data_IF_148630072969
#
_entry.id   IF_148630072969
#
_cell.length_a   1.000
_cell.length_b   1.000
_cell.length_c   1.000
_cell.angle_alpha   90.00
_cell.angle_beta   90.00
_cell.angle_gamma   90.00
#
_symmetry.space_group_name_H-M   'P 1'
#
loop_
_entity.id
_entity.type
_entity.pdbx_description
1 polymer ?
#
# COMPACT_ATOMS: atom_id res chain seq x y z
N UNK A 1 0.07 -31.98 18.40
CA UNK A 1 1.66 -31.05 18.19
C UNK A 1 1.67 -31.28 16.91
N UNK A 2 1.52 -30.15 15.67
CA UNK A 2 1.67 -30.50 14.07
C UNK A 2 3.12 -30.36 13.93
N UNK A 3 3.88 -30.96 14.09
CA UNK A 3 5.63 -30.57 13.25
C UNK A 3 5.42 -29.83 12.56
N UNK A 4 6.21 -28.47 12.95
CA UNK A 4 6.47 -27.32 12.39
C UNK A 4 7.49 -28.03 10.96
N UNK A 5 7.08 -28.25 9.71
CA UNK A 5 7.47 -28.81 8.26
C UNK A 5 8.62 -27.83 8.13
N UNK A 6 9.85 -27.57 8.86
CA UNK A 6 10.96 -26.93 8.57
C UNK A 6 11.11 -26.83 6.57
N UNK A 7 10.30 -25.74 6.61
CA UNK A 7 9.96 -25.28 5.10
C UNK A 7 10.95 -25.28 4.42
N UNK A 8 12.22 -24.67 5.17
CA UNK A 8 13.61 -24.41 4.24
C UNK A 8 14.18 -25.24 3.91
N UNK A 9 14.06 -26.50 5.01
CA UNK A 9 14.81 -27.61 4.44
C UNK A 9 13.77 -28.73 3.52
N UNK A 10 12.60 -28.98 3.60
CA UNK A 10 11.70 -28.86 2.48
C UNK A 10 11.87 -28.67 1.41
N UNK A 11 12.24 -27.29 0.95
CA UNK A 11 12.44 -26.72 -0.22
C UNK A 11 13.58 -27.26 -0.68
N UNK A 12 15.35 -27.12 0.15
CA UNK A 12 16.27 -27.86 -0.53
C UNK A 12 16.18 -29.34 -0.98
N UNK A 13 15.31 -30.45 -0.15
CA UNK A 13 15.08 -31.71 -0.60
C UNK A 13 14.24 -31.52 -1.72
N UNK A 14 13.16 -30.73 -2.33
CA UNK A 14 12.71 -30.24 -3.48
C UNK A 14 13.70 -30.10 -4.81
N UNK A 15 14.52 -29.07 -4.33
CA UNK A 15 15.24 -28.04 -5.22
C UNK A 15 16.56 -29.89 -5.39
N UNK A 16 16.68 -30.80 -4.65
CA UNK A 16 17.75 -31.98 -4.72
C UNK A 16 16.95 -32.78 -5.93
N UNK A 17 15.73 -33.11 -6.04
CA UNK A 17 14.75 -33.87 -5.92
C UNK A 17 15.11 -33.12 -7.94
N UNK A 18 14.42 -32.20 -8.17
CA UNK A 18 14.25 -31.87 -9.32
C UNK A 18 15.36 -31.50 -10.13
N UNK A 19 16.69 -31.24 -9.94
CA UNK A 19 17.75 -31.62 -10.30
C UNK A 19 18.45 -32.96 -10.52
N UNK A 20 18.49 -33.74 -9.69
CA UNK A 20 18.12 -35.22 -9.89
C UNK A 20 17.43 -35.98 -11.44
N UNK A 21 16.35 -35.46 -11.16
CA UNK A 21 15.47 -35.64 -12.40
C UNK A 21 15.85 -34.98 -13.77
N UNK A 22 16.53 -33.42 -13.83
CA UNK A 22 17.26 -32.94 -14.98
C UNK A 22 18.34 -34.06 -15.27
N UNK A 23 18.88 -34.28 -14.50
CA UNK A 23 20.24 -34.86 -14.69
C UNK A 23 19.87 -36.40 -15.17
N UNK A 24 19.29 -36.86 -14.91
CA UNK A 24 18.39 -38.35 -15.32
C UNK A 24 17.76 -38.47 -17.00
N UNK A 25 17.09 -36.80 -16.90
CA UNK A 25 16.61 -36.99 -18.52
C UNK A 25 18.09 -36.23 -19.16
N UNK A 26 19.27 -35.56 -19.11
CA UNK A 26 19.92 -35.34 -19.91
C UNK A 26 20.85 -36.54 -20.35
N UNK A 27 20.93 -37.28 -19.43
CA UNK A 27 21.62 -38.83 -19.67
C UNK A 27 20.83 -39.69 -20.34
N UNK A 28 19.56 -40.02 -20.27
CA UNK A 28 18.39 -40.46 -21.22
C UNK A 28 18.68 -39.82 -22.56
N UNK A 29 19.00 -38.83 -23.07
CA UNK A 29 18.90 -37.57 -23.72
C UNK A 29 20.21 -38.05 -24.96
N UNK A 30 21.89 -38.98 -23.82
CA UNK A 30 22.79 -38.87 -24.29
C UNK A 30 23.08 -40.25 -24.57
N UNK A 31 22.27 -41.49 -24.72
CA UNK A 31 22.54 -42.42 -24.97
C UNK A 31 23.59 -43.04 -23.86
N UNK A 32 23.52 -42.72 -22.96
CA UNK A 32 24.65 -43.38 -21.79
C UNK A 32 23.77 -44.06 -20.55
N UNK A 33 22.98 -44.86 -20.66
CA UNK A 33 21.86 -44.84 -19.35
C UNK A 33 21.93 -46.07 -19.44
N UNK A 34 22.58 -46.52 -18.23
CA UNK A 34 22.72 -47.74 -17.34
C UNK A 34 21.34 -47.41 -16.31
N UNK A 35 19.96 -48.59 -16.96
CA UNK A 35 19.16 -48.51 -15.33
C UNK A 35 19.23 -48.84 -13.77
N UNK A 36 19.63 -47.64 -13.34
CA UNK A 36 19.65 -47.74 -11.97
C UNK A 36 18.53 -47.87 -11.10
N UNK A 37 18.39 -48.59 -9.70
CA UNK A 37 16.99 -48.77 -9.52
C UNK A 37 16.72 -47.34 -8.41
N UNK A 38 17.62 -46.24 -8.77
CA UNK A 38 17.05 -44.90 -8.27
C UNK A 38 16.10 -43.60 -8.88
N UNK A 39 16.01 -44.24 -10.43
CA UNK A 39 15.50 -43.78 -11.15
C UNK A 39 13.83 -42.95 -10.96
N UNK A 40 13.91 -41.63 -11.16
CA UNK A 40 12.79 -40.62 -10.52
C UNK A 40 11.83 -41.31 -11.69
N UNK A 41 10.81 -42.02 -11.93
CA UNK A 41 9.53 -42.32 -11.84
C UNK A 41 8.20 -40.89 -11.28
N UNK A 42 7.34 -40.67 -12.18
CA UNK A 42 6.50 -39.72 -11.78
C UNK A 42 5.68 -40.10 -10.35
N UNK A 43 5.80 -41.34 -10.30
CA UNK A 43 5.45 -41.95 -8.97
C UNK A 43 5.92 -42.25 -7.48
N UNK A 44 7.37 -41.98 -7.79
CA UNK A 44 8.37 -41.43 -6.70
C UNK A 44 8.39 -39.91 -6.90
N UNK A 45 8.44 -39.26 -7.79
CA UNK A 45 7.82 -38.08 -7.76
C UNK A 45 6.95 -37.43 -6.73
N UNK A 46 6.11 -38.11 -7.11
CA UNK A 46 4.75 -37.39 -6.51
C UNK A 46 4.48 -38.12 -5.14
N UNK A 47 4.89 -39.31 -4.89
CA UNK A 47 4.90 -39.45 -3.49
C UNK A 47 6.25 -38.63 -2.43
N UNK A 48 7.10 -38.17 -3.21
CA UNK A 48 8.46 -37.69 -2.22
C UNK A 48 7.85 -36.39 -2.19
N UNK A 49 7.49 -35.54 -2.98
CA UNK A 49 6.54 -34.11 -3.19
C UNK A 49 5.73 -33.94 -2.36
N UNK A 50 4.73 -35.08 -2.50
CA UNK A 50 3.64 -35.03 -0.98
C UNK A 50 4.32 -35.32 0.27
N UNK A 51 5.20 -36.25 0.59
CA UNK A 51 5.98 -35.98 1.40
C UNK A 51 6.50 -34.71 2.46
N UNK A 52 7.13 -33.88 1.23
CA UNK A 52 7.56 -32.58 1.60
C UNK A 52 6.82 -31.79 1.67
N UNK A 53 5.38 -31.49 1.41
CA UNK A 53 4.71 -30.10 1.35
C UNK A 53 3.28 -30.56 1.52
N UNK A 54 2.94 -31.94 1.56
CA UNK A 54 2.00 -32.29 2.66
C UNK A 54 0.77 -32.33 1.38
N UNK A 55 -0.45 -31.93 1.73
CA UNK A 55 -1.94 -30.92 1.27
C UNK A 55 -1.74 -30.19 0.59
N UNK A 56 -0.37 -29.02 0.74
CA UNK A 56 -0.57 -27.68 0.36
C UNK A 56 -0.13 -27.83 -1.22
N UNK A 57 0.13 -28.90 -1.67
CA UNK A 57 0.28 -28.71 -3.61
C UNK A 57 -0.88 -29.90 -4.25
N UNK A 58 -1.54 -29.52 -4.99
CA UNK A 58 -2.38 -29.98 -5.74
C UNK A 58 -1.33 -31.15 -7.06
N UNK A 59 -2.63 -32.31 -6.72
CA UNK A 59 -2.30 -33.41 -7.39
C UNK A 59 -2.14 -32.97 -9.38
N UNK A 60 -2.89 -31.85 -9.29
CA UNK A 60 -2.68 -31.43 -11.22
C UNK A 60 -1.46 -30.41 -10.94
N UNK A 61 -1.38 -30.16 -10.36
CA UNK A 61 0.00 -29.22 -9.98
C UNK A 61 1.26 -29.68 -10.17
N UNK A 62 1.26 -30.90 -9.12
CA UNK A 62 2.27 -31.86 -9.69
C UNK A 62 2.56 -32.88 -10.78
N UNK A 63 1.85 -32.62 -11.31
CA UNK A 63 1.24 -33.50 -12.74
C UNK A 63 1.87 -32.96 -13.85
N UNK A 64 1.60 -31.35 -13.86
CA UNK A 64 1.83 -30.03 -14.71
C UNK A 64 3.33 -30.01 -14.80
N UNK A 65 3.82 -29.58 -13.00
CA UNK A 65 5.07 -29.37 -13.34
C UNK A 65 5.81 -30.68 -13.55
N UNK A 66 5.58 -31.90 -13.79
CA UNK A 66 6.28 -33.28 -13.89
C UNK A 66 6.83 -33.17 -15.09
N UNK A 67 5.23 -33.00 -16.06
CA UNK A 67 5.32 -32.85 -17.81
C UNK A 67 6.14 -31.77 -17.93
N UNK A 68 6.13 -30.45 -17.53
CA UNK A 68 6.73 -29.43 -18.20
C UNK A 68 8.74 -29.81 -17.49
N UNK A 69 8.85 -30.19 -16.80
CA UNK A 69 10.13 -30.60 -16.74
C UNK A 69 11.19 -31.86 -17.47
N UNK A 70 9.77 -32.52 -17.99
CA UNK A 70 10.13 -33.74 -18.62
C UNK A 70 9.99 -33.30 -20.12
N UNK A 71 9.67 -32.37 -20.16
CA UNK A 71 9.36 -31.68 -21.89
C UNK A 71 10.63 -30.63 -21.89
N UNK A 72 10.68 -30.09 -21.34
CA UNK A 72 12.09 -28.89 -21.75
C UNK A 72 13.24 -29.16 -20.45
N UNK A 73 14.23 -30.24 -20.50
CA UNK A 73 14.89 -30.30 -18.83
C UNK A 73 15.97 -28.92 -19.10
N UNK A 74 16.15 -28.28 -20.44
CA UNK A 74 17.11 -27.44 -20.63
C UNK A 74 17.09 -25.92 -19.65
N UNK A 75 15.27 -25.65 -19.96
CA UNK A 75 14.87 -24.60 -19.25
C UNK A 75 14.22 -25.04 -17.49
N UNK A 76 15.10 -24.14 -17.27
CA UNK A 76 14.96 -24.24 -15.70
C UNK A 76 13.69 -23.67 -14.62
N UNK A 77 12.82 -24.86 -14.38
CA UNK A 77 11.37 -24.17 -13.56
C UNK A 77 11.70 -24.07 -12.45
N UNK A 78 10.45 -22.43 -12.67
CA UNK A 78 10.41 -22.18 -11.92
C UNK A 78 9.74 -22.71 -10.56
N UNK A 79 10.26 -22.90 -9.82
CA UNK A 79 9.61 -24.22 -8.33
C UNK A 79 8.32 -23.60 -7.66
N UNK A 80 7.88 -22.23 -7.61
CA UNK A 80 6.96 -21.57 -6.88
C UNK A 80 5.57 -22.31 -8.25
N UNK A 81 5.68 -22.70 -9.32
CA UNK A 81 4.99 -22.95 -10.02
C UNK A 81 4.22 -24.40 -9.64
N UNK A 82 4.95 -25.23 -9.03
CA UNK A 82 4.11 -25.90 -8.12
C UNK A 82 3.41 -26.04 -7.26
N UNK A 83 3.23 -24.96 -6.77
CA UNK A 83 2.12 -24.78 -5.72
C UNK A 83 0.72 -23.77 -6.55
N UNK A 84 0.90 -23.40 -8.20
CA UNK A 84 0.00 -22.68 -9.27
C UNK A 84 0.12 -21.26 -9.07
N UNK A 85 1.49 -20.86 -8.35
CA UNK A 85 1.73 -18.89 -8.41
C UNK A 85 1.34 -18.79 -10.01
N UNK A 86 2.21 -19.11 -11.28
CA UNK A 86 1.53 -18.56 -12.40
C UNK A 86 0.78 -19.25 -13.36
N UNK A 87 -0.19 -20.18 -12.83
CA UNK A 87 -1.54 -20.76 -13.68
C UNK A 87 -2.00 -19.48 -14.05
N UNK A 88 -1.70 -18.49 -14.98
CA UNK A 88 -2.78 -17.10 -15.35
C UNK A 88 -4.00 -17.56 -16.07
N UNK A 89 -4.88 -17.45 -16.36
CA UNK A 89 -6.05 -17.49 -16.01
C UNK A 89 -6.54 -18.05 -17.30
N UNK A 90 -7.63 -19.32 -17.51
CA UNK A 90 -8.54 -19.87 -17.92
C UNK A 90 -9.58 -20.97 -17.70
N UNK A 91 -10.71 -20.30 -17.37
CA UNK A 91 -11.69 -21.66 -17.21
C UNK A 91 -12.13 -22.13 -15.48
N UNK A 92 -13.03 -20.99 -14.74
CA UNK A 92 -13.88 -22.07 -14.05
C UNK A 92 -13.99 -23.38 -13.17
N UNK A 93 -12.66 -23.24 -11.78
CA UNK A 93 -12.62 -23.74 -10.66
C UNK A 93 -13.17 -22.99 -9.34
N UNK A 94 -14.11 -23.76 -8.89
CA UNK A 94 -14.29 -23.75 -7.31
C UNK A 94 -13.13 -23.05 -6.16
N UNK A 95 -13.78 -22.28 -5.20
CA UNK A 95 -13.07 -21.71 -4.33
C UNK A 95 -11.61 -22.62 -3.82
N UNK A 96 -10.99 -22.03 -3.44
CA UNK A 96 -9.61 -22.88 -3.20
C UNK A 96 -9.56 -23.32 -1.68
N UNK A 97 -9.54 -24.41 -1.75
CA UNK A 97 -9.78 -25.17 -0.19
C UNK A 97 -9.05 -24.34 0.86
N UNK A 98 -9.60 -24.41 2.22
CA UNK A 98 -8.53 -23.89 3.25
C UNK A 98 -7.09 -23.99 3.72
N UNK A 99 -6.47 -25.27 3.08
CA UNK A 99 -5.26 -25.30 3.43
C UNK A 99 -4.39 -25.10 2.14
N UNK A 100 -4.83 -24.06 0.83
CA UNK A 100 -3.87 -23.71 0.29
C UNK A 100 -3.37 -22.63 0.73
N UNK A 101 -3.04 -22.25 1.79
CA UNK A 101 -2.80 -20.76 1.91
C UNK A 101 -1.24 -20.28 2.71
N UNK A 102 0.11 -21.11 2.30
CA UNK A 102 1.01 -20.88 3.17
C UNK A 102 1.67 -20.02 2.22
N UNK A 103 0.78 -19.54 1.08
CA UNK A 103 1.97 -18.29 0.17
C UNK A 103 0.62 -17.07 -0.16
N UNK A 104 -0.64 -16.95 0.42
CA UNK A 104 -1.41 -16.43 -0.24
C UNK A 104 -1.77 -15.39 1.23
N UNK A 105 -1.63 -14.54 1.48
CA UNK A 105 -2.28 -13.29 1.97
C UNK A 105 -3.17 -13.78 3.08
N UNK A 106 -3.26 -13.49 4.47
CA UNK A 106 -4.29 -13.55 5.25
C UNK A 106 -5.73 -13.60 4.54
N UNK A 107 -6.08 -14.83 4.70
CA UNK A 107 -7.47 -15.02 4.92
C UNK A 107 -8.20 -13.92 5.12
N UNK A 108 -8.85 -13.02 3.98
CA UNK A 108 -9.73 -11.69 4.03
C UNK A 108 -10.79 -11.93 5.57
N UNK A 109 -10.57 -12.18 6.62
CA UNK A 109 -11.24 -12.36 7.92
C UNK A 109 -12.03 -11.38 7.83
N UNK A 110 -13.26 -11.47 7.58
CA UNK A 110 -14.85 -10.38 7.51
C UNK A 110 -14.70 -10.25 9.37
N UNK A 111 -14.35 -9.29 9.50
CA UNK A 111 -14.79 -8.35 11.04
C UNK A 111 -16.15 -7.93 10.83
N UNK A 112 -17.35 -8.46 10.95
CA UNK A 112 -18.28 -8.41 10.94
C UNK A 112 -19.18 -6.87 11.87
N UNK A 113 -18.53 -6.02 11.38
CA UNK A 113 -18.99 -4.97 13.02
C UNK A 113 -20.55 -4.24 12.16
N UNK A 114 -21.17 -3.96 13.00
CA UNK A 114 -22.80 -3.61 13.17
C UNK A 114 -22.54 -2.03 12.21
N UNK A 115 -21.37 -1.37 12.63
CA UNK A 115 -21.24 0.13 12.09
C UNK A 115 -20.75 0.18 10.81
N UNK A 116 -20.28 -0.67 10.12
CA UNK A 116 -19.67 -0.84 8.86
C UNK A 116 -20.82 -1.55 7.98
N UNK A 117 -21.68 -1.14 7.48
CA UNK A 117 -23.42 -1.53 6.94
C UNK A 117 -22.87 -1.82 5.51
N UNK A 118 -22.19 -0.59 5.10
CA UNK A 118 -21.83 -1.06 3.58
C UNK A 118 -20.25 -1.42 2.63
N UNK A 119 -20.10 -2.27 1.97
CA UNK A 119 -19.16 -2.17 1.32
C UNK A 119 -18.11 -1.22 0.72
N UNK A 120 -17.01 -0.74 1.14
CA UNK A 120 -16.47 0.21 0.65
C UNK A 120 -14.90 0.48 0.60
N UNK A 121 -14.35 0.88 -0.05
CA UNK A 121 -12.73 0.89 -0.18
C UNK A 121 -12.30 1.94 0.68
N UNK A 122 -11.58 1.38 1.91
CA UNK A 122 -10.50 1.92 2.41
C UNK A 122 -9.03 2.67 1.79
N UNK A 123 -9.22 3.96 0.98
CA UNK A 123 -8.03 4.67 0.70
C UNK A 123 -7.10 4.86 1.49
N UNK A 124 -7.38 5.37 3.06
CA UNK A 124 -6.02 5.74 3.48
C UNK A 124 -6.43 5.04 5.33
N UNK A 125 -5.04 4.65 5.48
CA UNK A 125 -5.05 4.14 7.21
C UNK A 125 -3.65 4.90 7.52
N UNK A 126 -4.15 5.30 8.31
CA UNK A 126 -2.96 6.42 9.23
C UNK A 126 -3.00 5.89 10.65
N UNK A 127 -1.62 4.93 11.33
CA UNK A 127 -1.64 5.43 12.58
C UNK A 127 -1.09 6.40 13.53
N UNK A 128 -1.71 6.81 14.78
CA UNK A 128 -0.80 7.85 15.05
C UNK A 128 -0.45 6.75 16.80
N UNK A 129 0.95 6.76 16.92
CA UNK A 129 1.16 5.87 18.06
C UNK A 129 0.99 6.73 19.38
N UNK A 130 1.30 8.20 18.83
CA UNK A 130 1.41 9.22 20.34
C UNK A 130 0.14 9.13 21.18
N UNK A 131 -1.12 9.46 20.12
CA UNK A 131 -2.19 9.46 20.68
C UNK A 131 -2.92 7.56 20.70
N UNK A 132 -2.46 6.74 20.18
CA UNK A 132 -2.39 5.69 20.41
C UNK A 132 -4.34 5.53 19.05
N UNK A 133 -4.22 6.28 18.18
CA UNK A 133 -5.41 6.18 17.17
C UNK A 133 -5.04 5.59 15.79
N UNK A 134 -6.04 5.18 15.31
CA UNK A 134 -6.05 5.01 13.94
C UNK A 134 -7.00 5.48 13.42
N UNK A 135 -6.54 5.68 12.26
CA UNK A 135 -7.94 6.89 11.23
C UNK A 135 -7.84 6.32 10.03
N UNK A 136 -8.77 5.70 9.42
CA UNK A 136 -9.06 5.62 8.31
C UNK A 136 -10.19 5.98 7.43
N UNK A 137 -9.54 6.76 6.13
CA UNK A 137 -10.34 7.07 5.28
C UNK A 137 -11.07 6.46 4.06
N UNK A 138 -12.35 6.29 4.41
CA UNK A 138 -13.34 5.26 3.21
C UNK A 138 -13.34 6.49 1.90
N UNK A 139 -13.65 6.02 0.35
CA UNK A 139 -13.58 6.20 -0.84
C UNK A 139 -15.09 7.11 -0.80
N UNK A 140 -16.00 6.34 -0.03
CA UNK A 140 -17.64 7.22 -0.02
C UNK A 140 -17.40 8.67 1.04
N UNK A 141 -16.03 9.22 1.30
CA UNK A 141 -16.60 9.90 2.44
C UNK A 141 -16.45 10.09 3.76
N UNK A 142 -16.21 8.97 4.05
CA UNK A 142 -16.16 8.28 5.74
C UNK A 142 -15.11 8.67 6.13
N UNK A 143 -14.71 9.38 7.16
CA UNK A 143 -13.75 9.10 8.18
C UNK A 143 -13.80 8.81 9.40
N UNK A 144 -13.01 7.44 9.77
CA UNK A 144 -13.35 7.13 10.98
C UNK A 144 -11.89 6.57 11.87
N UNK A 145 -12.24 7.31 12.86
CA UNK A 145 -11.53 7.54 14.52
C UNK A 145 -11.47 6.36 15.00
N UNK A 146 -10.20 5.47 15.32
CA UNK A 146 -10.55 4.17 16.49
C UNK A 146 -9.23 4.64 17.42
N UNK A 147 -9.76 4.83 18.69
CA UNK A 147 -9.08 4.59 19.66
C UNK A 147 -8.75 3.25 20.53
N UNK A 148 -7.19 3.16 21.04
CA UNK A 148 -6.78 1.79 21.40
C UNK A 148 -7.66 1.68 22.76
N UNK A 149 -7.34 2.51 23.49
CA UNK A 149 -7.26 2.94 24.95
C UNK A 149 -8.62 2.95 25.65
N UNK A 150 -9.94 3.86 25.40
CA UNK A 150 -11.19 3.64 25.12
C UNK A 150 -11.73 2.17 24.27
N UNK A 151 -12.18 1.30 24.54
CA UNK A 151 -12.67 0.53 24.15
C UNK A 151 -14.22 1.03 23.24
N UNK A 152 -13.97 2.62 22.71
CA UNK A 152 -15.06 3.05 22.47
C UNK A 152 -15.06 3.40 20.98
N UNK A 153 -15.48 2.60 20.25
CA UNK A 153 -15.24 3.12 18.25
C UNK A 153 -15.89 4.45 18.41
N UNK A 154 -15.27 5.10 17.86
CA UNK A 154 -15.99 6.48 17.63
C UNK A 154 -15.69 6.52 15.93
N UNK A 155 -17.17 5.92 15.61
CA UNK A 155 -16.93 5.69 13.93
C UNK A 155 -17.62 7.26 14.09
N UNK A 156 -16.84 8.05 13.28
CA UNK A 156 -18.06 9.65 13.08
C UNK A 156 -18.10 8.77 11.33
N UNK A 157 -19.84 8.48 11.01
CA UNK A 157 -19.83 8.52 9.61
C UNK A 157 -20.38 9.88 9.54
N UNK A 158 -19.17 10.24 8.72
CA UNK A 158 -19.50 11.94 7.92
C UNK A 158 -19.38 11.47 6.50
N UNK A 159 -21.00 12.10 6.62
CA UNK A 159 -21.56 12.38 5.32
C UNK A 159 -21.39 13.91 5.27
N UNK A 160 -20.90 14.00 3.92
CA UNK A 160 -20.91 15.40 3.17
C UNK A 160 -22.47 15.59 2.61
N UNK A 161 -22.95 16.50 3.46
CA UNK A 161 -24.12 16.92 2.67
C UNK A 161 -24.34 17.67 1.47
N UNK A 162 -23.13 18.51 1.19
CA UNK A 162 -23.28 18.24 0.09
C UNK A 162 -22.16 17.39 -0.93
N UNK A 163 -23.37 16.29 -1.52
CA UNK A 163 -22.42 15.87 -2.73
C UNK A 163 -21.71 14.67 -1.78
N UNK A 164 -21.48 13.43 -2.62
CA UNK A 164 -20.44 12.26 -2.13
C UNK A 164 -19.65 12.68 -2.53
N UNK A 165 -18.19 13.65 -2.03
CA UNK A 165 -16.87 13.45 -2.38
C UNK A 165 -16.31 12.63 -2.16
N UNK A 166 -15.65 12.56 -3.22
CA UNK A 166 -14.82 11.14 -3.05
C UNK A 166 -13.06 11.47 -2.34
N UNK A 167 -12.54 10.47 -1.02
CA UNK A 167 -12.02 10.58 -0.45
C UNK A 167 -10.59 9.90 -0.95
N UNK A 168 -9.25 10.58 -1.62
CA UNK A 168 -8.62 9.79 -1.65
C UNK A 168 -7.34 9.70 -1.09
N UNK A 169 -6.78 10.09 0.07
CA UNK A 169 -6.14 10.07 1.25
C UNK A 169 -6.37 10.73 2.39
N UNK A 170 -5.78 10.52 3.26
CA UNK A 170 -5.77 11.03 5.06
C UNK A 170 -4.50 10.85 5.54
N UNK A 171 -4.44 11.66 6.57
CA UNK A 171 -3.53 11.65 7.12
C UNK A 171 -3.73 12.38 8.62
N UNK A 172 -2.72 12.11 9.18
CA UNK A 172 -2.72 13.64 10.62
C UNK A 172 -1.53 14.68 10.84
N UNK A 173 -2.37 15.59 11.42
CA UNK A 173 -1.17 16.32 11.70
C UNK A 173 -0.84 16.70 13.26
N UNK A 174 0.05 16.47 13.70
CA UNK A 174 0.77 16.21 14.91
C UNK A 174 0.69 17.38 15.79
N UNK A 175 0.72 18.46 15.24
CA UNK A 175 0.97 19.78 16.20
C UNK A 175 -0.54 20.45 16.51
N UNK A 176 -1.00 20.62 15.29
CA UNK A 176 -2.31 21.00 15.53
C UNK A 176 -3.56 20.25 15.80
N UNK A 177 -3.27 18.47 15.88
CA UNK A 177 -4.07 17.50 16.21
C UNK A 177 -5.44 17.36 15.30
N UNK A 178 -5.39 18.30 14.14
CA UNK A 178 -6.36 17.75 13.30
C UNK A 178 -6.30 17.02 12.03
N UNK A 179 -7.41 15.97 11.43
CA UNK A 179 -7.42 14.83 10.55
C UNK A 179 -7.24 15.61 9.27
N UNK A 180 -6.31 15.57 8.27
CA UNK A 180 -6.75 16.02 7.00
C UNK A 180 -7.14 14.92 6.15
N UNK A 181 -7.63 15.20 4.73
CA UNK A 181 -8.21 14.32 3.71
C UNK A 181 -8.39 15.14 2.80
N UNK A 182 -7.70 14.50 1.62
CA UNK A 182 -7.82 15.08 0.37
C UNK A 182 -8.85 14.18 -0.37
N UNK A 183 -9.66 15.17 -1.10
CA UNK A 183 -10.98 14.78 -2.32
C UNK A 183 -10.16 15.24 -3.34
N UNK A 184 -10.82 15.09 -4.23
CA UNK A 184 -11.05 15.53 -6.38
C UNK A 184 -10.51 16.99 -5.95
N UNK A 185 -11.04 18.01 -5.73
CA UNK A 185 -11.10 19.45 -5.32
C UNK A 185 -10.99 20.09 -4.27
N UNK A 186 -11.03 19.48 -2.85
CA UNK A 186 -11.02 20.44 -1.44
C UNK A 186 -9.88 19.21 -0.41
N UNK A 187 -9.41 20.19 0.10
CA UNK A 187 -8.62 19.96 1.55
C UNK A 187 -9.59 19.85 2.72
N UNK A 188 -9.73 18.70 3.42
CA UNK A 188 -10.42 18.51 4.54
C UNK A 188 -9.82 18.77 5.89
N UNK A 189 -9.46 19.86 6.22
CA UNK A 189 -9.25 19.22 8.07
C UNK A 189 -10.31 19.52 9.07
N UNK A 190 -10.28 18.57 10.01
CA UNK A 190 -11.24 18.08 11.14
C UNK A 190 -10.35 17.80 12.75
N UNK A 191 -10.83 18.49 13.29
CA UNK A 191 -10.60 18.18 15.18
C UNK A 191 -10.68 16.82 15.05
N UNK A 192 -9.73 16.22 15.89
CA UNK A 192 -9.78 15.22 15.98
C UNK A 192 -10.67 15.00 17.62
N UNK A 193 -10.84 15.99 18.32
CA UNK A 193 -11.54 15.82 19.31
C UNK A 193 -13.36 16.54 19.20
N UNK A 194 -13.36 16.97 18.13
CA UNK A 194 -14.75 17.36 17.75
C UNK A 194 -15.64 16.78 17.98
N UNK A 195 -17.03 17.17 18.93
CA UNK A 195 -17.97 16.05 19.33
C UNK A 195 -19.25 15.83 18.55
N UNK A 196 -19.93 14.77 18.18
CA UNK A 196 -21.16 14.63 17.33
C UNK A 196 -21.75 15.75 17.12
N UNK A 197 -22.13 16.93 17.65
CA UNK A 197 -22.97 17.93 17.23
C UNK A 197 -22.07 19.37 17.42
N UNK A 198 -20.65 19.63 17.42
CA UNK A 198 -20.00 20.34 16.89
C UNK A 198 -18.90 19.98 15.90
N UNK A 199 -19.29 19.95 14.49
CA UNK A 199 -18.33 20.09 13.28
C UNK A 199 -17.05 21.29 13.50
N UNK A 200 -16.25 21.06 14.18
CA UNK A 200 -15.44 22.06 14.57
C UNK A 200 -14.10 21.39 13.02
N UNK A 201 -14.55 22.25 11.86
CA UNK A 201 -13.51 21.33 10.72
C UNK A 201 -13.55 22.54 9.62
N UNK A 202 -12.41 23.00 9.17
CA UNK A 202 -12.27 23.31 7.66
C UNK A 202 -12.33 22.91 6.49
N UNK A 203 -12.52 23.30 5.52
CA UNK A 203 -12.58 23.16 4.18
C UNK A 203 -11.91 24.27 3.04
N UNK A 204 -10.51 23.61 2.59
CA UNK A 204 -9.91 24.54 1.95
C UNK A 204 -10.59 24.37 0.29
N UNK A 205 -10.59 25.41 -0.38
CA UNK A 205 -11.48 25.19 -1.67
C UNK A 205 -11.53 26.31 -2.65
N UNK A 206 -11.21 26.34 -3.56
CA UNK A 206 -11.21 25.02 -4.90
C UNK A 206 -9.66 24.92 -4.91
N UNK A 207 -8.89 23.35 -4.83
CA UNK A 207 -8.06 23.29 -5.35
C UNK A 207 -7.93 23.30 -6.87
N UNK A 208 -6.80 23.56 -7.91
CA UNK A 208 -7.06 23.91 -9.34
C UNK A 208 -7.09 21.91 -9.99
N UNK A 209 -6.67 21.85 -9.30
CA UNK A 209 -6.30 19.93 -9.85
C UNK A 209 -6.85 18.93 -9.10
N UNK A 210 -6.87 17.46 -9.44
CA UNK A 210 -7.50 16.61 -8.50
C UNK A 210 -6.19 16.13 -7.61
N UNK A 211 -6.70 16.13 -6.27
CA UNK A 211 -5.78 15.75 -5.20
C UNK A 211 -5.76 14.23 -4.76
N UNK A 212 -4.65 13.22 -4.81
CA UNK A 212 -4.72 11.90 -5.22
C UNK A 212 -3.94 11.32 -3.92
N UNK A 213 -3.23 11.94 -3.44
CA UNK A 213 -2.28 11.29 -2.09
C UNK A 213 -2.01 12.79 -0.80
N UNK A 214 -1.82 12.66 0.11
CA UNK A 214 -1.33 13.35 0.88
C UNK A 214 -0.06 12.72 2.49
N UNK A 215 -0.04 13.84 2.72
CA UNK A 215 1.58 13.34 3.96
C UNK A 215 1.88 14.49 4.79
N UNK A 216 1.58 14.19 6.08
CA UNK A 216 2.25 15.21 6.92
C UNK A 216 3.72 15.06 7.01
N UNK A 217 4.11 16.75 7.09
CA UNK A 217 5.39 16.91 7.29
C UNK A 217 6.08 16.92 8.81
N UNK A 218 6.65 16.35 9.37
CA UNK A 218 6.96 16.53 10.51
C UNK A 218 8.61 17.13 11.18
N UNK A 219 8.23 18.30 11.10
CA UNK A 219 9.62 19.20 11.40
C UNK A 219 9.65 19.34 12.97
N UNK A 220 10.60 19.34 13.63
CA UNK A 220 10.85 19.37 14.96
C UNK A 220 10.83 20.95 15.75
N UNK A 221 10.62 22.02 14.65
CA UNK A 221 11.02 23.68 14.75
C UNK A 221 9.68 24.31 15.33
N UNK A 222 8.92 23.81 15.18
CA UNK A 222 8.08 24.77 15.52
C UNK A 222 6.56 24.12 15.96
N UNK A 223 6.18 24.37 17.72
CA UNK A 223 4.61 23.68 17.62
C UNK A 223 3.47 24.65 17.25
N UNK A 224 3.43 25.42 16.37
CA UNK A 224 1.80 26.10 16.51
C UNK A 224 1.61 25.95 14.47
N UNK A 225 2.52 25.44 14.13
CA UNK A 225 2.64 24.75 12.79
C UNK A 225 2.29 23.58 11.98
N UNK A 226 1.66 22.93 11.23
CA UNK A 226 1.79 21.91 10.32
C UNK A 226 2.20 22.11 8.67
N UNK A 227 2.84 20.91 8.29
CA UNK A 227 2.94 21.17 6.84
C UNK A 227 2.70 19.95 6.12
N UNK A 228 1.85 19.93 5.02
CA UNK A 228 0.87 19.29 4.45
C UNK A 228 1.84 19.17 3.28
N UNK A 229 2.20 17.66 2.51
CA UNK A 229 2.27 17.70 1.10
C UNK A 229 1.37 16.38 0.76
N UNK A 230 1.24 17.09 -0.40
CA UNK A 230 -0.42 16.68 -1.15
C UNK A 230 0.37 16.36 -3.19
N UNK A 231 -0.19 14.98 -3.69
CA UNK A 231 0.08 15.23 -4.85
C UNK A 231 -0.96 15.03 -5.88
N UNK A 232 -0.88 15.27 -7.10
CA UNK A 232 -2.19 15.33 -7.91
C UNK A 232 -2.35 14.52 -9.19
N UNK A 233 -3.39 14.57 -10.11
CA UNK A 233 -3.12 14.10 -11.53
C UNK A 233 -2.54 14.57 -12.47
N UNK A 234 -2.20 15.99 -12.50
CA UNK A 234 -1.23 16.38 -13.24
C UNK A 234 0.00 16.24 -12.78
N UNK A 235 0.99 15.67 -12.18
CA UNK A 235 2.16 15.62 -11.80
C UNK A 235 3.19 16.28 -10.97
N UNK A 236 1.94 17.31 -10.16
CA UNK A 236 2.33 18.58 -9.60
C UNK A 236 2.29 17.97 -7.52
N UNK A 237 3.19 18.40 -7.07
CA UNK A 237 3.23 18.15 -5.35
C UNK A 237 3.53 19.59 -5.27
N UNK A 238 2.47 19.18 -4.15
CA UNK A 238 1.84 20.60 -3.40
C UNK A 238 2.78 20.69 -1.76
N UNK A 239 2.94 22.19 -1.22
CA UNK A 239 3.27 22.25 -0.13
C UNK A 239 1.92 23.37 0.28
N UNK A 240 1.32 22.74 1.39
CA UNK A 240 0.50 23.75 2.22
C UNK A 240 1.22 23.56 3.37
N UNK A 241 1.65 24.88 4.04
CA UNK A 241 1.58 25.43 6.08
C UNK A 241 0.71 25.66 6.40
N UNK A 242 0.23 25.37 7.30
CA UNK A 242 -1.26 26.08 8.14
C UNK A 242 -0.79 25.80 9.65
N UNK A 243 -1.26 27.26 10.40
CA UNK A 243 -0.56 27.92 11.87
C UNK A 243 -2.19 27.84 12.36
N UNK A 244 -1.61 28.26 13.78
CA UNK A 244 -2.72 27.99 14.49
C UNK A 244 -3.50 29.06 14.44
N UNK A 245 -3.22 30.29 13.93
CA UNK A 245 -3.52 31.44 13.54
C UNK A 245 -4.56 31.75 12.06
N UNK A 246 -4.24 30.90 11.58
CA UNK A 246 -5.05 30.97 10.10
C UNK A 246 -6.32 30.67 10.29
N UNK A 247 -6.20 29.26 11.79
CA UNK A 247 -8.13 29.51 12.15
C UNK A 247 -8.23 30.35 13.02
N UNK A 248 -7.46 31.50 13.82
CA UNK A 248 -7.76 32.09 14.59
C UNK A 248 -8.53 33.64 14.01
N UNK A 249 -7.82 34.10 12.89
CA UNK A 249 -7.81 35.31 11.98
C UNK A 249 -9.11 34.90 11.09
N UNK A 250 -9.64 33.95 10.44
CA UNK A 250 -10.52 33.67 9.72
C UNK A 250 -12.34 33.86 10.32
N UNK A 251 -12.02 33.42 11.77
CA UNK A 251 -13.43 33.41 13.05
C UNK A 251 -14.06 34.89 13.14
N UNK A 252 -13.57 36.13 12.58
CA UNK A 252 -14.21 37.04 12.73
C UNK A 252 -15.47 37.20 11.33
N UNK A 253 -16.29 37.42 11.75
CA UNK A 253 -17.69 37.52 11.17
C UNK A 253 -18.58 36.27 10.03
N UNK A 254 -19.02 35.40 10.89
CA UNK A 254 -20.48 35.07 10.88
C UNK A 254 -21.18 34.03 11.73
N UNK A 255 -22.14 34.26 11.91
CA UNK A 255 -23.11 33.14 13.03
C UNK A 255 -22.99 31.97 13.27
N UNK A 256 -23.31 30.97 14.17
CA UNK A 256 -23.35 30.17 14.04
C UNK A 256 -24.43 29.07 13.36
N UNK A 257 -23.30 28.58 12.39
CA UNK A 257 -23.88 27.63 11.38
C UNK A 257 -23.14 25.99 11.68
N UNK A 258 -23.47 25.29 12.08
CA UNK A 258 -23.33 23.48 11.86
C UNK A 258 -22.48 22.61 11.02
N UNK A 259 -22.06 23.87 9.82
CA UNK A 259 -21.13 23.50 9.06
C UNK A 259 -19.68 23.69 9.08
N UNK A 260 -18.65 22.91 7.92
CA UNK A 260 -17.73 23.22 8.03
C UNK A 260 -16.84 24.62 7.37
N UNK A 261 -16.29 25.26 8.10
CA UNK A 261 -15.42 26.15 7.64
C UNK A 261 -15.15 26.52 6.08
N UNK A 262 -16.13 26.79 5.15
CA UNK A 262 -14.77 26.66 3.50
C UNK A 262 -13.87 28.65 3.94
N UNK A 263 -12.69 27.86 4.06
CA UNK A 263 -11.48 28.42 3.36
C UNK A 263 -10.88 28.94 1.98
N UNK A 264 -10.81 30.10 1.60
CA UNK A 264 -10.69 29.82 -0.22
C UNK A 264 -9.13 29.32 -0.06
N UNK A 265 -8.78 28.80 -0.88
CA UNK A 265 -7.29 28.15 -1.88
C UNK A 265 -6.59 29.30 -1.55
N UNK A 266 -6.47 30.54 -2.35
CA UNK A 266 -5.62 31.44 -2.78
C UNK A 266 -5.37 32.61 -1.68
N UNK A 267 -6.28 32.16 -0.37
CA UNK A 267 -5.81 32.72 1.12
C UNK A 267 -4.78 32.54 1.58
N UNK A 268 -4.21 31.27 0.87
CA UNK A 268 -2.57 30.46 1.18
C UNK A 268 -1.57 30.79 0.35
N UNK A 269 -0.57 30.74 0.91
CA UNK A 269 0.89 30.48 -0.08
C UNK A 269 0.67 29.42 0.02
N UNK A 270 0.82 28.69 -1.36
CA UNK A 270 0.86 26.98 -1.68
C UNK A 270 1.93 26.81 -2.73
N UNK A 271 2.64 26.88 -2.27
CA UNK A 271 3.99 26.43 -3.47
C UNK A 271 3.68 24.73 -3.94
N UNK A 272 4.36 25.19 -5.54
CA UNK A 272 3.93 24.00 -6.13
C UNK A 272 4.91 23.61 -7.25
N UNK A 273 4.80 22.50 -7.54
CA UNK A 273 5.96 21.88 -8.69
C UNK A 273 5.72 20.59 -9.09
N UNK A 274 6.07 20.60 -10.46
CA UNK A 274 5.63 19.42 -11.39
C UNK A 274 6.97 18.61 -11.49
N UNK A 275 6.91 17.45 -10.83
CA UNK A 275 7.94 16.41 -10.43
C UNK A 275 7.57 15.07 -11.25
N UNK A 276 6.10 15.10 -11.65
CA UNK A 276 6.56 13.38 -12.38
C UNK A 276 4.88 14.51 -13.85
N UNK A 277 5.70 13.49 -15.07
CA UNK A 277 5.06 13.54 -16.08
C UNK A 277 3.38 13.04 -16.38
N UNK A 278 3.47 12.28 -15.38
CA UNK A 278 2.05 11.35 -14.92
C UNK A 278 1.41 11.25 -13.58
N UNK A 279 0.26 10.99 -12.99
CA UNK A 279 -0.42 11.22 -11.58
C UNK A 279 0.74 10.66 -10.63
N UNK A 280 0.30 11.55 -9.39
CA UNK A 280 1.44 11.81 -8.68
C UNK A 280 0.71 10.39 -7.53
N UNK A 281 0.64 9.25 -7.55
CA UNK A 281 0.28 7.84 -6.91
C UNK A 281 0.82 7.77 -5.72
N UNK A 282 1.71 8.45 -5.11
CA UNK A 282 1.62 8.53 -3.71
C UNK A 282 2.80 9.14 -3.10
N UNK A 283 2.72 9.94 -1.84
CA UNK A 283 3.54 11.12 -1.61
C UNK A 283 3.76 10.23 -0.02
N UNK A 284 4.75 10.43 0.30
CA UNK A 284 5.54 10.51 1.77
C UNK A 284 6.62 11.44 2.23
N UNK A 285 6.29 11.78 3.12
CA UNK A 285 7.69 12.39 4.29
C UNK A 285 8.55 11.33 5.19
N UNK A 286 9.27 11.67 5.26
CA UNK A 286 10.25 10.20 6.18
C UNK A 286 11.38 10.96 6.63
N UNK A 287 11.15 11.64 8.11
CA UNK A 287 11.54 12.70 9.52
C UNK A 287 12.99 11.99 9.41
N UNK A 288 12.97 10.69 9.69
CA UNK A 288 14.18 10.24 10.07
C UNK A 288 15.65 10.57 8.35
N UNK A 289 15.06 10.69 7.43
CA UNK A 289 16.02 11.23 6.45
C UNK A 289 15.57 12.68 6.02
N UNK A 290 14.63 12.85 6.82
CA UNK A 290 14.43 14.55 6.38
C UNK A 290 14.07 15.00 4.80
N UNK A 291 13.55 14.09 4.11
CA UNK A 291 13.42 13.92 2.75
C UNK A 291 11.79 13.94 2.61
N UNK A 292 11.22 14.10 1.64
CA UNK A 292 10.07 13.89 1.11
C UNK A 292 10.63 12.69 -0.12
N UNK A 293 9.60 11.62 -0.25
CA UNK A 293 9.50 10.69 -1.32
C UNK A 293 8.41 11.04 -2.16
N UNK A 294 8.11 10.66 -3.82
CA UNK A 294 6.87 10.58 -4.41
C UNK A 294 7.24 10.01 -5.80
N UNK A 295 6.33 9.29 -5.83
CA UNK A 295 6.02 8.35 -6.68
C UNK A 295 5.01 8.52 -7.94
N UNK A 296 5.39 8.06 -9.05
CA UNK A 296 4.14 7.71 -10.24
C UNK A 296 4.46 6.82 -11.45
N UNK A 297 3.65 6.02 -12.13
CA UNK A 297 3.27 4.89 -13.08
C UNK A 297 4.53 5.59 -14.06
N UNK A 298 4.78 6.83 -14.29
CA UNK A 298 5.76 7.34 -15.40
C UNK A 298 6.92 6.43 -15.47
N UNK A 299 7.62 6.22 -16.46
CA UNK A 299 8.83 5.49 -16.56
C UNK A 299 10.28 6.13 -16.62
N UNK A 300 10.09 7.60 -16.29
CA UNK A 300 10.89 7.94 -16.86
C UNK A 300 10.81 8.93 -15.47
N UNK A 301 10.08 9.69 -14.71
CA UNK A 301 10.27 10.29 -13.52
C UNK A 301 9.28 9.33 -12.28
N UNK A 302 9.73 8.26 -12.00
CA UNK A 302 9.05 7.27 -11.58
C UNK A 302 9.08 7.69 -9.97
N UNK A 303 10.31 7.93 -9.29
CA UNK A 303 10.65 8.55 -7.90
C UNK A 303 10.85 9.30 -7.48
N UNK A 304 11.24 9.90 -6.84
CA UNK A 304 11.69 11.43 -6.72
C UNK A 304 11.89 11.24 -5.10
N UNK A 305 13.08 11.42 -4.57
CA UNK A 305 13.22 11.23 -3.10
C UNK A 305 14.48 12.48 -2.70
N UNK A 306 13.95 14.00 -2.00
CA UNK A 306 14.29 15.37 -2.09
C UNK A 306 14.24 15.99 -1.04
N UNK A 307 14.58 17.26 -0.89
CA UNK A 307 14.09 17.95 0.38
C UNK A 307 12.99 18.67 -0.19
N UNK A 308 12.26 19.40 0.68
CA UNK A 308 10.72 19.90 0.65
C UNK A 308 11.53 21.29 0.15
N UNK A 309 12.81 21.98 0.65
CA UNK A 309 13.18 22.94 0.01
C UNK A 309 12.90 23.19 -1.65
N UNK A 310 13.34 22.08 -2.08
CA UNK A 310 13.49 21.86 -3.54
C UNK A 310 11.84 22.12 -4.40
N UNK A 311 10.99 21.97 -3.72
CA UNK A 311 9.37 22.60 -4.46
C UNK A 311 9.34 24.32 -4.20
N UNK A 312 10.09 24.79 -2.85
CA UNK A 312 10.30 26.41 -3.54
C UNK A 312 11.67 26.76 -3.97
N UNK A 313 12.44 26.18 -4.15
CA UNK A 313 14.09 26.70 -5.38
C UNK A 313 14.02 26.08 -6.26
N UNK A 314 13.19 25.41 -6.91
CA UNK A 314 13.23 24.82 -8.30
C UNK A 314 14.33 24.24 -9.23
N UNK A 315 15.51 23.80 -7.92
CA UNK A 315 16.46 23.17 -8.60
C UNK A 315 16.55 21.53 -9.24
N UNK A 316 17.23 21.26 -9.65
CA UNK A 316 17.23 19.80 -9.98
C UNK A 316 17.02 18.75 -9.20
N UNK A 317 16.01 17.72 -8.67
CA UNK A 317 15.69 16.81 -7.70
C UNK A 317 16.42 15.41 -8.13
N UNK A 318 16.33 14.50 -7.46
CA UNK A 318 17.12 13.39 -6.83
C UNK A 318 16.02 12.67 -7.48
N UNK A 319 16.07 11.80 -9.03
CA UNK A 319 14.66 11.21 -9.56
C UNK A 319 15.49 9.84 -10.16
N UNK A 320 14.30 8.87 -9.91
CA UNK A 320 14.64 7.88 -10.07
C UNK A 320 14.10 6.86 -11.31
N UNK A 321 14.52 6.26 -12.43
CA UNK A 321 13.71 5.88 -13.77
C UNK A 321 13.43 4.73 -13.47
N UNK A 322 12.36 3.99 -13.46
CA UNK A 322 12.34 2.46 -13.32
C UNK A 322 11.55 2.19 -14.52
N UNK A 323 11.45 1.37 -15.34
CA UNK A 323 10.95 1.00 -16.40
C UNK A 323 9.43 0.45 -16.29
N UNK A 324 8.84 0.03 -15.32
CA UNK A 324 7.42 0.02 -15.11
C UNK A 324 6.64 0.95 -14.24
N UNK A 325 7.52 1.47 -13.78
CA UNK A 325 7.08 2.55 -12.87
C UNK A 325 6.99 2.66 -11.33
N UNK A 326 6.42 2.73 -10.76
CA UNK A 326 6.27 2.91 -9.20
C UNK A 326 4.98 3.44 -8.76
N UNK A 327 4.46 2.09 -7.90
CA UNK A 327 2.89 2.39 -7.62
C UNK A 327 2.81 2.81 -5.72
N UNK A 328 3.87 2.00 -5.38
CA UNK A 328 4.20 2.45 -3.84
C UNK A 328 5.50 2.16 -3.58
N UNK A 329 6.14 3.24 -2.63
CA UNK A 329 7.01 2.84 -1.58
C UNK A 329 6.60 2.78 -0.17
N UNK A 330 7.86 2.63 0.63
CA UNK A 330 8.29 2.74 2.23
C UNK A 330 9.60 2.50 2.28
N UNK A 331 9.71 3.36 3.45
CA UNK A 331 10.99 3.45 3.98
C UNK A 331 11.10 2.20 5.52
N UNK A 332 12.45 1.83 5.38
CA UNK A 332 12.78 0.97 6.65
C UNK A 332 13.59 1.87 7.09
N UNK A 333 13.53 2.04 8.27
CA UNK A 333 15.03 2.48 9.13
C UNK A 333 15.73 2.19 9.83
N UNK A 334 15.39 0.63 10.06
CA UNK A 334 16.50 -0.55 10.59
C UNK A 334 17.42 -0.63 9.10
N UNK A 335 17.10 -1.11 8.23
CA UNK A 335 17.72 -1.10 7.75
C UNK A 335 18.23 0.02 6.49
N UNK A 336 17.95 0.87 6.62
CA UNK A 336 18.28 2.15 5.86
C UNK A 336 17.90 2.34 4.42
N UNK A 337 16.55 1.63 3.97
CA UNK A 337 16.55 0.85 2.52
C UNK A 337 14.98 1.64 2.63
N UNK A 338 14.70 2.20 1.24
CA UNK A 338 13.59 2.60 0.44
C UNK A 338 12.99 1.23 -0.36
N UNK A 339 11.95 0.75 -0.34
CA UNK A 339 11.81 -0.19 -1.26
C UNK A 339 10.62 0.15 -2.49
N UNK A 340 10.58 0.13 -3.45
CA UNK A 340 9.48 0.36 -4.32
C UNK A 340 8.71 -0.79 -4.96
N UNK A 341 7.74 -0.48 -5.11
CA UNK A 341 6.51 -1.53 -5.31
C UNK A 341 5.67 -0.57 -7.00
N UNK A 342 6.10 -1.38 -8.05
CA UNK A 342 6.19 -0.81 -9.46
C UNK A 342 5.12 -2.43 -9.93
#
# INVERSE_FOLDING_TARGET
AVESIDFKNALEQFHNLVEKMIIQKTKEHSDLDTKDDDEIDFVKFYRTTRKLFGPAVKDQNVQAFFRKVMSNPEERPEWPEIFGCFTGGSVGMSSPSKESMVLLVSEKQQITHSVVKRKDVIKGIVKVPVLHLTITASQKGVLTVFNKKRKSFFSYSFYFHQAPTWINGCDFLPNLKYVVAVTESTVILWDYKSKETQSDGFVIKPMKNCMLCVSTVTMADDLAKDTILMGDDRGYVYLLTITSDDFIMKQSKTGKELQFKALDSESFDIPKRKLHDDWVGKIRYFSALKLFGSCSTDSINSFILDDIKRLEDHLPVKEFSVPKGVNAFTYCGKANIIVTGG
#
